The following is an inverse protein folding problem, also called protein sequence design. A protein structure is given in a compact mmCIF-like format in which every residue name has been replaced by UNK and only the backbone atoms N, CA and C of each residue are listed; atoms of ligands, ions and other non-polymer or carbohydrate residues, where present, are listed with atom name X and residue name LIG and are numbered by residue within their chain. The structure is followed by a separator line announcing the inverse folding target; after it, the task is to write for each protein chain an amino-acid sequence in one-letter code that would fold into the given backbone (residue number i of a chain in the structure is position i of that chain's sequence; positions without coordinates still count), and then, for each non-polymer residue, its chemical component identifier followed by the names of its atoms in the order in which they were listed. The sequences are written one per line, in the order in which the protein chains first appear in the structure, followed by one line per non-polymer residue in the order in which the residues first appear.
data_IF_136791977880
#
_entry.id   IF_136791977880
#
_cell.length_a   1.000
_cell.length_b   1.000
_cell.length_c   1.000
_cell.angle_alpha   90.00
_cell.angle_beta   90.00
_cell.angle_gamma   90.00
#
_symmetry.space_group_name_H-M   'P 1'
#
loop_
_entity.id
_entity.type
_entity.pdbx_description
1 polymer ?
#
# COMPACT_ATOMS: atom_id res chain seq x y z
N UNK A 1 -9.57 -29.02 14.56
CA UNK A 1 -10.30 -27.44 14.63
C UNK A 1 -9.64 -26.22 14.88
N UNK A 2 -8.66 -26.07 13.56
CA UNK A 2 -8.07 -25.36 13.19
C UNK A 2 -8.47 -24.58 12.30
N UNK A 3 -9.60 -25.05 11.60
CA UNK A 3 -9.97 -24.51 10.08
C UNK A 3 -11.45 -22.61 10.35
N UNK A 4 -10.91 -22.11 11.64
CA UNK A 4 -12.49 -21.81 11.84
C UNK A 4 -12.24 -20.04 12.11
N UNK A 5 -10.41 -19.45 12.23
CA UNK A 5 -10.01 -18.25 11.75
C UNK A 5 -9.91 -17.34 10.76
N UNK A 6 -10.52 -16.48 10.65
CA UNK A 6 -10.33 -15.43 9.05
C UNK A 6 -8.69 -15.24 9.29
N UNK A 7 -8.39 -15.74 8.00
CA UNK A 7 -6.78 -15.50 7.82
C UNK A 7 -6.88 -14.59 6.67
N UNK A 8 -5.57 -14.09 6.20
CA UNK A 8 -5.26 -13.58 4.93
C UNK A 8 -3.52 -14.18 4.92
N UNK A 9 -3.46 -14.60 3.80
CA UNK A 9 -2.15 -15.20 3.41
C UNK A 9 -1.33 -14.20 2.93
N UNK A 10 -0.07 -13.93 3.08
CA UNK A 10 0.75 -12.69 2.51
C UNK A 10 2.23 -13.88 2.00
N UNK A 11 2.55 -13.50 1.05
CA UNK A 11 3.65 -14.57 -0.08
C UNK A 11 4.41 -13.02 0.12
N UNK A 12 5.74 -13.63 -0.05
CA UNK A 12 7.28 -12.44 0.02
C UNK A 12 8.10 -13.31 -1.07
N UNK A 13 8.33 -12.29 -1.91
CA UNK A 13 9.32 -12.64 -2.80
C UNK A 13 9.35 -12.06 -4.38
N UNK A 14 10.27 -12.53 -5.04
CA UNK A 14 10.08 -11.77 -6.73
C UNK A 14 8.47 -12.11 -7.45
N UNK A 15 8.05 -10.98 -8.30
CA UNK A 15 7.09 -11.31 -8.95
C UNK A 15 6.67 -12.47 -9.41
N UNK A 16 7.68 -13.40 -10.00
CA UNK A 16 7.74 -14.63 -10.60
C UNK A 16 7.95 -15.84 -9.66
N UNK A 17 7.55 -15.51 -8.69
CA UNK A 17 7.69 -17.18 -7.52
C UNK A 17 6.33 -17.52 -7.56
N UNK A 18 6.27 -18.43 -7.91
CA UNK A 18 4.92 -19.52 -8.57
C UNK A 18 4.78 -19.81 -7.23
N UNK A 19 5.18 -19.62 -5.87
CA UNK A 19 4.60 -19.85 -4.60
C UNK A 19 2.83 -19.23 -4.08
N UNK A 20 2.58 -18.20 -5.34
CA UNK A 20 1.90 -17.42 -4.51
C UNK A 20 0.51 -17.83 -5.73
N UNK A 21 1.07 -18.59 -6.82
CA UNK A 21 -0.01 -18.78 -7.63
C UNK A 21 -0.13 -20.64 -7.11
N UNK A 22 0.65 -21.15 -6.45
CA UNK A 22 0.37 -22.57 -6.25
C UNK A 22 -0.83 -22.56 -4.44
N UNK A 23 -0.68 -21.32 -3.89
CA UNK A 23 -1.34 -21.17 -3.06
C UNK A 23 -2.64 -20.59 -3.34
N UNK A 24 -3.31 -19.95 -4.44
CA UNK A 24 -4.09 -19.70 -4.42
C UNK A 24 -5.23 -20.68 -5.64
N UNK A 25 -4.28 -21.65 -6.02
CA UNK A 25 -4.99 -22.73 -6.38
C UNK A 25 -5.96 -23.78 -5.51
N UNK A 26 -4.91 -23.92 -4.32
CA UNK A 26 -4.95 -24.74 -3.54
C UNK A 26 -5.76 -24.32 -2.14
N UNK A 27 -5.87 -22.93 -1.96
CA UNK A 27 -6.32 -22.89 -0.68
C UNK A 27 -7.82 -21.59 -0.83
N UNK A 28 -8.54 -21.36 -0.07
CA UNK A 28 -9.58 -20.75 -0.20
C UNK A 28 -9.82 -19.39 0.49
N UNK A 29 -8.82 -19.62 1.06
CA UNK A 29 -8.02 -17.90 1.79
C UNK A 29 -7.51 -17.10 0.99
N UNK A 30 -8.05 -15.64 0.80
CA UNK A 30 -7.95 -14.45 0.30
C UNK A 30 -5.74 -14.75 0.09
N UNK A 31 -5.30 -14.47 -0.93
CA UNK A 31 -3.84 -14.22 -1.17
C UNK A 31 -3.36 -13.10 -1.74
N UNK A 32 -2.52 -12.44 -0.57
CA UNK A 32 -1.40 -11.30 -1.42
C UNK A 32 -0.46 -11.81 -1.49
N UNK A 33 0.60 -11.23 -2.96
CA UNK A 33 1.57 -11.45 -3.29
C UNK A 33 2.33 -10.05 -2.91
N UNK A 34 3.03 -9.93 -2.11
CA UNK A 34 3.96 -8.64 -2.19
C UNK A 34 5.44 -8.98 -2.44
N UNK A 35 5.53 -8.86 -3.88
CA UNK A 35 6.86 -8.50 -4.77
C UNK A 35 7.83 -7.52 -4.50
N UNK A 36 8.88 -7.56 -3.48
CA UNK A 36 10.05 -6.43 -3.08
C UNK A 36 11.02 -6.45 -4.41
N UNK A 37 11.02 -5.09 -4.42
CA UNK A 37 11.58 -4.91 -5.92
C UNK A 37 13.47 -4.73 -5.03
N UNK A 38 14.17 -5.12 -5.06
CA UNK A 38 15.43 -5.01 -5.04
C UNK A 38 16.13 -3.78 -6.11
N UNK A 39 16.71 -2.83 -5.42
CA UNK A 39 17.00 -1.49 -5.96
C UNK A 39 17.79 -1.88 -7.05
N UNK A 40 18.75 -3.04 -7.17
CA UNK A 40 19.45 -3.39 -8.49
C UNK A 40 18.32 -3.96 -9.47
N UNK A 41 17.17 -4.57 -9.63
CA UNK A 41 16.46 -4.83 -10.28
C UNK A 41 15.22 -3.64 -10.89
N UNK A 42 15.87 -2.66 -10.23
CA UNK A 42 14.99 -1.50 -11.25
C UNK A 42 15.75 -1.63 -12.54
N UNK A 43 16.36 -1.52 -13.10
CA UNK A 43 17.06 -1.83 -14.48
C UNK A 43 16.49 -2.76 -15.12
N UNK A 44 16.24 -3.69 -14.65
CA UNK A 44 15.32 -4.76 -15.43
C UNK A 44 13.98 -4.64 -14.77
N UNK A 45 13.33 -3.74 -15.46
CA UNK A 45 11.86 -3.52 -15.60
C UNK A 45 11.29 -4.75 -16.69
N UNK A 46 11.26 -5.81 -15.62
CA UNK A 46 10.03 -6.60 -15.70
C UNK A 46 8.81 -5.98 -16.16
N UNK A 47 8.24 -6.26 -17.19
CA UNK A 47 7.26 -5.31 -17.50
C UNK A 47 6.11 -5.56 -16.43
N UNK A 48 6.32 -4.95 -15.11
CA UNK A 48 4.77 -5.43 -13.94
C UNK A 48 3.50 -5.13 -14.68
N UNK A 49 4.10 -4.49 -15.64
CA UNK A 49 2.25 -3.99 -16.57
C UNK A 49 2.18 -5.36 -17.37
N UNK A 50 3.01 -6.23 -17.94
CA UNK A 50 2.68 -7.82 -18.19
C UNK A 50 2.16 -8.44 -17.51
N UNK A 51 2.47 -8.53 -16.06
CA UNK A 51 2.23 -9.13 -15.15
C UNK A 51 1.09 -8.86 -14.60
N UNK A 52 0.16 -7.88 -14.27
CA UNK A 52 -0.58 -6.70 -14.17
C UNK A 52 -2.07 -7.36 -15.28
N UNK A 53 -1.60 -7.12 -16.57
CA UNK A 53 -2.52 -7.17 -17.70
C UNK A 53 -3.35 -8.58 -18.21
N UNK A 54 -2.95 -9.45 -17.07
CA UNK A 54 -3.79 -10.84 -16.94
C UNK A 54 -5.02 -10.56 -16.04
N UNK A 55 -5.91 -10.47 -16.76
CA UNK A 55 -7.34 -10.32 -15.85
C UNK A 55 -7.58 -11.72 -15.34
N UNK A 56 -6.63 -12.24 -14.96
CA UNK A 56 -6.97 -13.66 -13.97
C UNK A 56 -6.11 -13.96 -13.41
N UNK A 57 -5.56 -13.21 -13.04
CA UNK A 57 -4.59 -13.10 -11.31
C UNK A 57 -5.48 -13.89 -10.04
N UNK A 58 -5.36 -15.29 -9.82
CA UNK A 58 -6.01 -15.86 -8.75
C UNK A 58 -5.73 -14.82 -7.30
N UNK A 59 -4.59 -13.87 -7.34
CA UNK A 59 -4.21 -13.10 -6.18
C UNK A 59 -3.90 -11.81 -6.65
N UNK A 60 -3.82 -10.84 -5.15
CA UNK A 60 -3.62 -9.59 -5.36
C UNK A 60 -1.63 -9.62 -5.62
N UNK A 61 -1.81 -8.56 -5.75
CA UNK A 61 0.11 -8.28 -6.07
C UNK A 61 -0.07 -7.08 -6.01
N UNK A 62 1.51 -6.76 -4.55
CA UNK A 62 1.43 -5.38 -4.07
C UNK A 62 3.03 -5.56 -4.15
N UNK A 63 3.94 -4.01 -4.11
CA UNK A 63 5.15 -3.80 -4.27
C UNK A 63 5.97 -3.06 -2.61
N UNK A 64 5.11 -2.95 -1.99
CA UNK A 64 5.96 -2.65 -0.56
C UNK A 64 4.90 -3.83 0.52
N UNK A 65 6.15 -4.02 1.52
CA UNK A 65 5.17 -4.72 2.46
C UNK A 65 4.24 -3.53 3.55
N UNK A 66 4.17 -2.45 3.35
CA UNK A 66 3.06 -1.84 4.07
C UNK A 66 1.78 -1.53 3.03
N UNK A 67 1.60 -1.76 1.80
CA UNK A 67 0.39 -2.19 0.92
C UNK A 67 0.36 -3.39 1.74
N UNK A 68 1.12 -4.19 0.94
CA UNK A 68 0.32 -5.72 1.59
C UNK A 68 0.00 -5.68 3.31
N UNK A 69 0.35 -5.22 4.02
CA UNK A 69 -0.45 -5.19 5.16
C UNK A 69 -1.89 -4.70 5.27
N UNK A 70 -1.71 -3.44 4.75
CA UNK A 70 -2.63 -2.55 4.37
C UNK A 70 -3.83 -3.05 3.53
N UNK A 71 -3.78 -3.58 2.83
CA UNK A 71 -4.65 -4.84 2.22
C UNK A 71 -5.36 -5.84 3.25
N UNK A 72 -4.28 -7.07 4.15
CA UNK A 72 -4.81 -7.59 4.84
C UNK A 72 -5.74 -6.98 6.60
N UNK A 73 -5.19 -5.60 6.47
CA UNK A 73 -6.35 -5.08 7.80
C UNK A 73 -7.65 -4.70 6.68
N UNK A 74 -7.50 -4.95 5.46
CA UNK A 74 -8.99 -3.86 4.81
C UNK A 74 -9.64 -5.07 4.51
N UNK A 75 -9.27 -5.98 4.57
CA UNK A 75 -9.66 -7.55 4.10
C UNK A 75 -10.45 -8.05 5.64
N UNK A 76 -9.95 -8.16 6.71
CA UNK A 76 -9.90 -8.18 7.89
C UNK A 76 -11.00 -7.42 8.53
N UNK A 77 -11.25 -6.23 8.48
CA UNK A 77 -12.18 -5.37 8.55
C UNK A 77 -13.04 -5.52 8.12
N UNK A 78 -13.54 -5.99 7.23
CA UNK A 78 -15.22 -6.45 6.57
C UNK A 78 -15.77 -7.13 7.58
N UNK A 79 -15.13 -7.93 8.38
CA UNK A 79 -15.47 -8.96 9.66
C UNK A 79 -15.54 -7.93 11.20
N UNK A 80 -14.62 -7.15 11.22
CA UNK A 80 -14.45 -6.49 12.28
C UNK A 80 -14.79 -4.78 12.32
N UNK A 81 -15.91 -4.27 12.65
CA UNK A 81 -16.38 -2.92 12.77
C UNK A 81 -14.90 -2.07 13.58
N UNK A 82 -14.38 -3.06 14.85
CA UNK A 82 -13.45 -1.73 15.87
C UNK A 82 -12.51 -1.62 14.96
N UNK A 83 -11.74 -2.64 13.57
CA UNK A 83 -11.00 -2.34 12.78
C UNK A 83 -11.02 -1.91 11.89
N UNK A 84 -12.34 -1.83 11.49
CA UNK A 84 -13.04 -0.75 10.43
C UNK A 84 -12.82 1.04 10.56
N UNK A 85 -13.53 0.88 11.60
CA UNK A 85 -13.35 2.42 12.51
C UNK A 85 -11.92 2.77 12.46
N UNK A 86 -10.76 1.89 13.09
CA UNK A 86 -9.58 2.26 13.29
C UNK A 86 -8.85 2.89 12.27
N UNK A 87 -9.50 1.95 10.89
CA UNK A 87 -8.53 2.22 9.58
C UNK A 87 -9.38 3.55 9.06
N UNK A 88 -10.82 3.76 9.40
CA UNK A 88 -11.59 4.82 9.00
C UNK A 88 -10.64 6.44 8.99
N UNK A 89 -10.92 5.93 10.73
CA UNK A 89 -10.00 7.29 11.50
C UNK A 89 -8.77 7.47 11.47
N UNK A 90 -7.95 6.61 10.50
CA UNK A 90 -6.59 6.90 10.33
C UNK A 90 -6.48 7.48 8.80
N UNK A 91 -7.13 6.88 7.98
CA UNK A 91 -7.53 7.85 7.13
C UNK A 91 -7.73 9.28 6.90
N UNK A 92 -8.97 9.64 7.77
CA UNK A 92 -9.11 11.03 8.39
C UNK A 92 -8.17 11.29 8.78
N UNK A 93 -7.38 11.44 9.59
CA UNK A 93 -6.72 11.81 10.31
C UNK A 93 -5.18 12.15 9.63
N UNK A 94 -5.13 11.23 8.64
CA UNK A 94 -3.51 11.46 7.56
C UNK A 94 -4.37 12.61 6.65
N UNK A 95 -5.71 12.73 6.39
CA UNK A 95 -6.38 13.59 5.11
C UNK A 95 -6.31 15.27 6.23
N UNK A 96 -6.20 15.38 7.41
CA UNK A 96 -6.07 16.44 7.93
C UNK A 96 -4.86 16.99 8.06
N UNK A 97 -3.85 16.14 8.37
CA UNK A 97 -2.41 16.37 8.50
C UNK A 97 -1.73 16.69 7.03
N UNK A 98 -2.66 16.18 6.07
CA UNK A 98 -1.54 17.13 5.23
C UNK A 98 -2.21 18.27 4.64
N UNK A 99 -3.88 18.36 5.15
CA UNK A 99 -4.49 20.03 4.85
C UNK A 99 -3.55 21.03 5.58
N UNK A 100 -2.69 20.43 7.23
CA UNK A 100 -2.08 21.35 8.07
C UNK A 100 -1.29 21.02 7.18
N UNK A 101 -0.22 20.12 6.66
CA UNK A 101 1.25 20.59 6.11
C UNK A 101 0.80 21.27 4.91
N UNK A 102 -0.01 21.38 4.27
CA UNK A 102 0.17 22.38 3.15
C UNK A 102 -0.37 23.81 3.69
N UNK A 103 -1.30 24.26 4.59
CA UNK A 103 -1.34 25.87 4.87
C UNK A 103 0.17 25.99 5.81
N UNK A 104 0.93 25.06 6.17
CA UNK A 104 2.25 25.45 6.70
C UNK A 104 3.65 25.51 5.74
N UNK A 105 3.24 25.23 4.10
CA UNK A 105 4.54 25.40 3.24
C UNK A 105 3.47 26.68 2.86
N UNK A 106 2.43 26.88 2.36
CA UNK A 106 2.13 28.10 1.75
C UNK A 106 2.53 29.27 2.81
N UNK A 107 2.26 29.31 4.73
CA UNK A 107 3.20 30.09 5.57
C UNK A 107 4.68 30.43 5.37
N UNK A 108 5.07 28.95 5.14
CA UNK A 108 7.09 29.19 5.15
C UNK A 108 6.99 30.12 3.41
N UNK A 109 6.51 29.77 2.50
CA UNK A 109 6.36 30.31 1.43
C UNK A 109 5.99 31.62 0.88
N UNK A 110 5.20 32.47 1.68
CA UNK A 110 4.57 33.81 1.61
C UNK A 110 5.82 34.68 2.80
N UNK A 111 6.46 34.07 3.59
CA UNK A 111 7.20 34.41 4.48
C UNK A 111 8.77 34.71 3.64
N UNK A 112 9.03 33.74 2.86
CA UNK A 112 10.23 33.78 1.91
C UNK A 112 10.39 34.95 0.71
N UNK A 113 9.38 35.15 0.21
CA UNK A 113 8.96 36.28 -0.87
C UNK A 113 9.17 37.70 0.11
N UNK A 114 8.49 37.54 1.39
CA UNK A 114 8.71 38.86 1.75
C UNK A 114 9.92 39.44 2.29
N UNK A 115 10.84 38.40 2.65
CA UNK A 115 12.18 38.96 3.15
C UNK A 115 12.80 39.36 1.87
N UNK A 116 12.67 38.49 0.70
CA UNK A 116 13.04 38.83 -0.38
C UNK A 116 12.77 40.61 -0.96
N UNK A 117 11.76 40.89 -0.95
CA UNK A 117 11.19 42.49 -1.20
C UNK A 117 11.44 43.17 -0.50
N UNK A 118 11.77 43.06 0.83
CA UNK A 118 12.07 44.21 1.89
C UNK A 118 14.10 44.42 1.51
N UNK A 119 14.41 43.61 0.94
CA UNK A 119 16.24 43.80 0.67
C UNK A 119 16.60 44.58 -0.56
N UNK A 120 15.50 45.11 -1.64
CA UNK A 120 15.36 45.98 -2.63
C UNK A 120 15.13 47.33 -2.41
N UNK A 121 14.54 48.03 -1.36
CA UNK A 121 14.62 49.90 -1.22
C UNK A 121 15.62 50.33 -0.78
#
# INVERSE_FOLDING_TARGET
YEHCRPAVIVTLGNINNGLAMCLSSNSQYPIIHCSLINKEQQNNLFDINSFISNDTSLFTIVFTLPSAIQNVIQILAMNDWKLWTKLRGRRFKKYMDLIIADQQLLTKQTMKTNTNGLMNK
#
